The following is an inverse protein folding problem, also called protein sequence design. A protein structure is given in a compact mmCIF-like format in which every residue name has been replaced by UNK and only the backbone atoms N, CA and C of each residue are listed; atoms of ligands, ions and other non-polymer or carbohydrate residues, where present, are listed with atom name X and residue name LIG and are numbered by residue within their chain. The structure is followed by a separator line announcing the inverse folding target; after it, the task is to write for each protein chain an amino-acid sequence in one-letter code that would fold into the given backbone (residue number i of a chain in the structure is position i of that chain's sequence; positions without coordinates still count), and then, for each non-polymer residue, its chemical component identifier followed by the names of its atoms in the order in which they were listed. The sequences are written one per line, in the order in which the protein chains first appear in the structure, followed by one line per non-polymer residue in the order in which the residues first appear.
data_IF_348219526309
#
_entry.id   IF_348219526309
#
_cell.length_a   1.000
_cell.length_b   1.000
_cell.length_c   1.000
_cell.angle_alpha   90.00
_cell.angle_beta   90.00
_cell.angle_gamma   90.00
#
_symmetry.space_group_name_H-M   'P 1'
#
loop_
_entity.id
_entity.type
_entity.pdbx_description
1 polymer ?
#
# COMPACT_ATOMS: atom_id res chain seq x y z
N UNK A 1 -27.15 15.60 -2.87
CA UNK A 1 -27.05 17.39 -2.41
C UNK A 1 -28.64 17.52 -1.33
N UNK A 2 -28.67 17.77 -0.03
CA UNK A 2 -29.57 17.90 0.39
C UNK A 2 -30.34 19.41 0.13
N UNK A 3 -31.60 19.23 -0.10
CA UNK A 3 -32.28 20.10 -0.54
C UNK A 3 -32.74 21.61 0.86
N UNK A 4 -32.39 22.56 0.73
CA UNK A 4 -31.84 23.31 1.51
C UNK A 4 -31.28 24.43 1.83
N UNK A 5 -29.89 23.06 2.20
CA UNK A 5 -28.62 23.79 3.37
C UNK A 5 -27.57 24.12 2.51
N UNK A 6 -26.83 25.45 2.72
CA UNK A 6 -25.98 26.02 1.88
C UNK A 6 -24.57 25.09 2.00
N UNK A 7 -24.02 25.15 0.54
CA UNK A 7 -22.98 24.21 0.50
C UNK A 7 -22.13 24.00 1.31
N UNK A 8 -21.68 25.40 2.50
CA UNK A 8 -20.57 25.80 3.25
C UNK A 8 -21.24 24.55 4.75
N UNK A 9 -22.87 24.37 4.80
CA UNK A 9 -23.03 24.02 6.01
C UNK A 9 -23.12 22.35 5.16
N UNK A 10 -22.69 21.90 4.44
CA UNK A 10 -22.90 20.58 4.14
C UNK A 10 -21.19 20.24 3.96
N UNK A 11 -20.57 21.13 3.90
CA UNK A 11 -19.12 20.69 3.63
C UNK A 11 -18.86 20.69 5.34
N UNK A 12 -19.08 21.29 5.84
CA UNK A 12 -19.03 21.25 7.47
C UNK A 12 -19.51 19.80 8.18
N UNK A 13 -20.47 19.49 7.93
CA UNK A 13 -21.18 18.26 8.60
C UNK A 13 -20.53 17.34 7.89
N UNK A 14 -19.95 17.31 6.25
CA UNK A 14 -19.36 15.91 5.65
C UNK A 14 -17.95 16.20 6.45
N UNK A 15 -17.13 17.06 6.49
CA UNK A 15 -15.54 17.17 7.40
C UNK A 15 -15.83 16.77 8.77
N UNK A 16 -16.64 17.29 9.75
CA UNK A 16 -16.98 16.69 11.39
C UNK A 16 -17.58 15.22 11.19
N UNK A 17 -18.29 15.01 10.29
CA UNK A 17 -18.64 13.21 9.95
C UNK A 17 -17.49 12.67 9.62
N UNK A 18 -16.34 13.15 8.51
CA UNK A 18 -15.42 12.36 8.15
C UNK A 18 -14.40 11.88 9.92
N UNK A 19 -13.92 13.41 10.20
CA UNK A 19 -13.32 13.55 11.53
C UNK A 19 -14.16 12.53 12.58
N UNK A 20 -14.92 12.77 12.94
CA UNK A 20 -16.10 11.96 13.98
C UNK A 20 -16.06 10.05 13.62
N UNK A 21 -15.99 9.65 12.94
CA UNK A 21 -15.32 8.24 12.37
C UNK A 21 -13.83 8.18 12.22
N UNK A 22 -12.80 9.24 12.06
CA UNK A 22 -11.85 9.33 12.24
C UNK A 22 -11.53 8.65 13.68
N UNK A 23 -11.73 10.05 14.79
CA UNK A 23 -11.95 9.80 16.28
C UNK A 23 -12.61 8.28 16.63
N UNK A 24 -13.83 7.96 16.33
CA UNK A 24 -14.17 6.72 16.91
C UNK A 24 -13.55 5.65 16.75
N UNK A 25 -12.43 5.48 15.31
CA UNK A 25 -11.65 4.38 14.92
C UNK A 25 -10.78 4.75 15.96
N UNK A 26 -10.08 5.62 16.48
CA UNK A 26 -8.96 5.80 17.26
C UNK A 26 -9.57 5.46 18.59
N UNK A 27 -10.51 6.27 19.34
CA UNK A 27 -11.30 5.57 20.52
C UNK A 27 -11.67 3.89 20.75
N UNK A 28 -11.74 3.47 19.62
CA UNK A 28 -11.44 1.90 20.19
C UNK A 28 -10.42 1.28 20.51
N UNK A 29 -9.00 2.32 20.41
CA UNK A 29 -7.85 1.52 20.98
C UNK A 29 -7.71 1.32 22.90
N UNK A 30 -8.46 2.70 23.14
CA UNK A 30 -9.19 2.76 24.72
C UNK A 30 -9.65 1.81 25.14
N UNK A 31 -10.03 1.00 24.36
CA UNK A 31 -11.24 -0.20 25.08
C UNK A 31 -10.34 -1.43 24.39
N UNK A 32 -9.45 -1.41 23.76
CA UNK A 32 -9.06 -3.02 23.34
C UNK A 32 -7.62 -2.77 24.08
N UNK A 33 -7.26 -3.06 24.98
CA UNK A 33 -5.92 -3.01 25.59
C UNK A 33 -4.34 -3.60 24.62
N UNK A 34 -3.75 -2.98 24.80
CA UNK A 34 -2.81 -3.27 23.55
C UNK A 34 -1.71 -4.96 24.07
N UNK A 35 -2.33 -5.50 24.63
CA UNK A 35 -1.74 -6.65 24.84
C UNK A 35 -1.75 -7.81 23.69
N UNK A 36 -2.67 -7.96 22.67
CA UNK A 36 -2.70 -8.75 21.75
C UNK A 36 -2.26 -8.19 20.59
N UNK A 37 -1.28 -8.34 20.47
CA UNK A 37 -0.44 -8.02 18.85
C UNK A 37 -1.25 -8.62 17.63
N UNK A 38 -1.95 -9.62 17.94
CA UNK A 38 -3.08 -10.68 17.47
C UNK A 38 -4.24 -9.68 16.29
N UNK A 39 -4.92 -8.82 17.17
CA UNK A 39 -5.78 -8.12 17.28
C UNK A 39 -5.51 -6.82 16.08
N UNK A 40 -4.54 -6.22 16.51
CA UNK A 40 -3.71 -4.86 15.86
C UNK A 40 -3.07 -5.42 14.91
N UNK A 41 -2.27 -6.28 14.26
CA UNK A 41 -2.02 -7.42 13.30
C UNK A 41 -3.37 -7.81 12.18
N UNK A 42 -4.54 -7.55 12.69
CA UNK A 42 -5.63 -7.92 11.98
C UNK A 42 -6.77 -6.79 12.19
N UNK A 43 -6.22 -5.54 12.83
CA UNK A 43 -7.05 -4.14 12.43
C UNK A 43 -6.31 -3.73 10.65
N UNK A 44 -4.66 -3.85 10.84
CA UNK A 44 -4.10 -3.35 9.92
C UNK A 44 -4.22 -3.65 9.30
N UNK A 45 -4.35 -5.24 9.18
CA UNK A 45 -4.94 -5.95 7.63
C UNK A 45 -6.06 -5.69 7.48
N UNK A 46 -7.10 -5.49 8.02
CA UNK A 46 -8.41 -4.82 7.39
C UNK A 46 -8.16 -3.59 7.36
N UNK A 47 -7.59 -2.40 7.51
CA UNK A 47 -7.37 -1.43 6.90
C UNK A 47 -6.50 -1.46 5.40
N UNK A 48 -5.93 -2.18 5.52
CA UNK A 48 -5.31 -2.31 4.05
C UNK A 48 -6.44 -3.11 3.42
N UNK A 49 -7.18 -3.99 3.65
CA UNK A 49 -8.13 -4.72 2.61
C UNK A 49 -9.22 -3.58 1.86
N UNK A 50 -9.76 -2.69 3.37
CA UNK A 50 -10.92 -1.71 2.94
C UNK A 50 -10.06 -0.68 1.86
N UNK A 51 -8.58 -0.11 1.95
CA UNK A 51 -8.17 0.79 0.91
C UNK A 51 -7.67 -0.05 -0.54
N UNK A 52 -7.12 -1.34 -0.44
CA UNK A 52 -7.03 -1.85 -1.96
C UNK A 52 -8.59 -2.17 -2.77
N UNK A 53 -9.37 -2.57 -1.67
CA UNK A 53 -10.87 -3.08 -2.42
C UNK A 53 -11.69 -1.64 -2.63
N UNK A 54 -11.52 -0.30 -1.89
CA UNK A 54 -12.69 0.78 -2.82
C UNK A 54 -11.16 1.09 -4.09
N UNK A 55 -9.80 1.23 -3.80
CA UNK A 55 -9.64 1.46 -5.15
C UNK A 55 -9.33 0.40 -6.31
N UNK A 56 -9.96 -0.44 -6.31
CA UNK A 56 -10.42 -1.18 -7.47
C UNK A 56 -11.69 -1.05 -7.42
N UNK A 57 -12.92 -0.85 -7.18
CA UNK A 57 -14.47 -1.12 -7.42
C UNK A 57 -14.16 0.58 -7.54
N UNK A 58 -14.14 1.08 -6.90
CA UNK A 58 -14.16 2.53 -6.61
C UNK A 58 -13.69 3.69 -7.98
N UNK A 59 -11.94 2.90 -8.44
CA UNK A 59 -11.14 3.60 -8.94
C UNK A 59 -10.65 2.83 -10.35
N UNK A 60 -10.70 1.64 -10.11
CA UNK A 60 -9.72 1.04 -11.49
C UNK A 60 -11.08 0.22 -12.16
N UNK A 61 -12.15 -0.29 -11.95
CA UNK A 61 -12.93 -0.48 -12.61
C UNK A 61 -13.59 0.55 -13.54
N UNK A 62 -14.16 1.69 -13.04
CA UNK A 62 -14.55 2.66 -13.98
C UNK A 62 -13.35 3.18 -14.24
N UNK A 63 -12.51 3.57 -14.27
CA UNK A 63 -10.77 3.79 -15.17
C UNK A 63 -11.11 3.13 -16.31
N UNK A 64 -11.13 1.68 -16.22
CA UNK A 64 -10.85 0.86 -17.34
C UNK A 64 -12.22 1.24 -18.17
N UNK A 65 -13.74 1.61 -17.73
CA UNK A 65 -14.66 1.20 -18.62
C UNK A 65 -14.71 2.50 -19.08
N UNK A 66 -13.92 3.77 -18.86
CA UNK A 66 -13.34 5.17 -19.06
C UNK A 66 -12.57 5.46 -19.94
N UNK A 67 -11.69 4.10 -20.09
CA UNK A 67 -10.42 3.94 -20.88
C UNK A 67 -10.94 3.56 -22.36
N UNK A 68 -11.87 2.30 -22.35
CA UNK A 68 -12.32 1.40 -23.59
C UNK A 68 -13.25 2.57 -24.24
N UNK A 69 -14.49 3.40 -23.08
CA UNK A 69 -15.35 4.12 -24.06
C UNK A 69 -14.25 5.43 -24.75
N UNK A 70 -12.91 5.71 -24.70
CA UNK A 70 -12.28 6.43 -24.89
C UNK A 70 -11.74 6.75 -26.53
N UNK A 71 -11.88 4.93 -27.41
CA UNK A 71 -11.85 4.60 -28.41
C UNK A 71 -10.36 4.66 -29.04
N UNK A 72 -9.42 4.73 -28.22
CA UNK A 72 -7.95 5.53 -29.16
C UNK A 72 -7.08 4.05 -28.43
N UNK A 73 -7.67 3.13 -27.96
CA UNK A 73 -6.85 1.45 -27.87
C UNK A 73 -8.20 0.95 -27.64
N UNK A 74 -8.16 0.32 -28.94
CA UNK A 74 -9.23 -0.96 -28.87
C UNK A 74 -9.06 -2.20 -26.81
N UNK A 75 -8.94 -3.25 -27.76
CA UNK A 75 -8.23 -4.24 -26.70
C UNK A 75 -7.27 -4.13 -25.49
N UNK A 76 -6.41 -3.20 -25.68
CA UNK A 76 -5.67 -2.30 -24.97
C UNK A 76 -5.74 -1.60 -23.87
N UNK A 77 -7.37 -1.49 -23.63
CA UNK A 77 -7.97 -0.30 -22.90
C UNK A 77 -7.32 0.04 -21.62
N UNK A 78 -6.42 -1.55 -21.11
CA UNK A 78 -6.35 -1.79 -19.80
C UNK A 78 -4.54 -1.03 -19.49
N UNK A 79 -4.24 -0.60 -20.27
CA UNK A 79 -2.63 0.03 -20.39
C UNK A 79 -2.05 1.95 -20.02
N UNK A 80 -3.16 1.95 -20.54
CA UNK A 80 -3.38 3.75 -19.76
C UNK A 80 -3.62 3.44 -18.17
N UNK A 81 -4.47 2.89 -18.05
CA UNK A 81 -4.83 2.84 -16.34
C UNK A 81 -3.73 1.83 -15.97
N UNK A 82 -2.74 0.61 -16.32
CA UNK A 82 -1.78 0.40 -15.62
C UNK A 82 -0.50 0.97 -15.92
N UNK A 83 -0.20 1.54 -16.70
CA UNK A 83 0.92 2.62 -17.04
C UNK A 83 0.64 3.60 -15.73
N UNK A 84 -0.75 4.22 -15.67
CA UNK A 84 -0.82 5.54 -14.47
C UNK A 84 -0.83 4.81 -13.11
N UNK A 85 -1.25 4.04 -12.59
CA UNK A 85 -1.33 2.75 -11.49
C UNK A 85 0.10 3.18 -11.07
N UNK A 86 0.84 2.59 -12.08
CA UNK A 86 2.18 1.38 -12.18
C UNK A 86 3.32 3.51 -11.78
N UNK A 87 2.79 4.31 -12.48
CA UNK A 87 3.75 5.63 -12.03
C UNK A 87 3.21 6.22 -11.14
N UNK A 88 2.14 6.12 -10.26
CA UNK A 88 1.59 6.31 -8.93
C UNK A 88 2.55 5.89 -7.82
N UNK A 89 2.44 4.31 -8.02
CA UNK A 89 2.51 3.53 -7.34
C UNK A 89 4.24 3.77 -7.11
N UNK A 90 5.29 4.56 -8.29
CA UNK A 90 6.84 4.54 -8.22
C UNK A 90 6.43 6.00 -7.38
N UNK A 91 5.90 7.02 -7.88
CA UNK A 91 5.89 8.28 -7.53
C UNK A 91 5.88 7.64 -5.77
N UNK A 92 5.17 6.97 -4.87
CA UNK A 92 5.15 6.73 -3.70
C UNK A 92 6.23 6.01 -2.96
N UNK A 93 6.47 4.89 -3.91
CA UNK A 93 7.74 4.89 -3.47
C UNK A 93 8.48 5.40 -3.71
N UNK A 94 9.18 6.52 -4.58
CA UNK A 94 9.98 7.41 -4.26
C UNK A 94 10.46 8.18 -3.16
N UNK A 95 8.71 8.71 -2.83
CA UNK A 95 8.17 9.28 -1.92
C UNK A 95 9.00 8.80 -0.56
N UNK A 96 8.81 7.75 -0.24
CA UNK A 96 8.76 7.03 0.63
C UNK A 96 10.76 6.45 0.86
N UNK A 97 11.62 6.90 -0.39
CA UNK A 97 13.10 6.90 -0.56
C UNK A 97 13.49 7.99 -0.26
N UNK A 98 12.86 9.25 -0.01
CA UNK A 98 13.25 10.58 0.22
C UNK A 98 13.34 10.91 1.87
N UNK A 99 11.74 10.29 2.54
CA UNK A 99 11.60 10.34 4.04
C UNK A 99 12.85 10.25 4.92
N UNK A 100 14.19 9.27 4.32
CA UNK A 100 15.07 9.13 5.26
C UNK A 100 16.61 9.91 4.59
N UNK A 101 15.96 10.18 3.09
CA UNK A 101 17.21 11.36 3.14
C UNK A 101 17.06 13.01 3.58
N UNK A 102 15.56 13.57 4.13
CA UNK A 102 15.50 14.44 4.46
C UNK A 102 15.70 14.47 5.96
N UNK A 103 15.76 13.88 6.63
CA UNK A 103 16.75 13.30 7.96
C UNK A 103 15.39 13.52 8.90
N UNK A 104 13.76 13.24 8.30
CA UNK A 104 13.00 12.85 9.13
C UNK A 104 13.19 11.32 9.73
N UNK A 105 14.17 10.66 9.98
CA UNK A 105 14.52 9.41 10.58
C UNK A 105 15.52 9.21 11.71
N UNK A 106 16.05 10.42 12.24
CA UNK A 106 16.89 9.96 12.98
C UNK A 106 16.38 10.14 14.59
N UNK A 107 15.66 9.52 15.03
CA UNK A 107 15.36 9.47 16.99
C UNK A 107 16.50 7.71 17.18
N UNK A 108 17.30 7.65 17.99
CA UNK A 108 18.03 7.24 18.01
C UNK A 108 17.40 5.45 18.50
N UNK A 109 16.44 5.58 18.42
CA UNK A 109 15.42 4.09 18.73
C UNK A 109 15.31 3.63 17.09
N UNK A 110 15.65 4.11 16.59
CA UNK A 110 14.87 3.78 15.07
C UNK A 110 16.19 2.45 14.42
N UNK A 111 17.50 3.08 14.64
CA UNK A 111 18.48 2.12 14.12
C UNK A 111 18.96 0.78 15.19
N UNK A 112 18.06 0.53 16.10
CA UNK A 112 18.46 -0.58 16.85
C UNK A 112 17.03 -1.55 16.05
N UNK A 113 16.60 -0.85 15.67
CA UNK A 113 15.37 -2.29 14.86
C UNK A 113 15.09 -2.63 13.54
N UNK A 114 16.30 -1.75 12.68
CA UNK A 114 16.08 -2.32 11.73
C UNK A 114 17.37 -3.38 11.03
N UNK A 115 18.06 -3.68 12.33
CA UNK A 115 18.33 -4.79 11.92
C UNK A 115 18.01 -6.97 11.84
N UNK A 116 16.72 -6.96 12.25
CA UNK A 116 16.35 -8.14 12.35
C UNK A 116 15.54 -8.06 10.52
N UNK A 117 14.71 -7.72 10.61
CA UNK A 117 13.95 -7.93 9.13
C UNK A 117 14.79 -7.20 7.93
N UNK A 118 15.17 -6.26 7.59
CA UNK A 118 16.10 -6.35 6.51
C UNK A 118 16.75 -6.98 5.78
N UNK A 119 18.00 -7.38 7.02
CA UNK A 119 19.07 -8.76 7.07
C UNK A 119 18.33 -9.46 6.45
N UNK A 120 17.16 -10.05 6.52
CA UNK A 120 16.59 -11.38 6.63
C UNK A 120 15.97 -11.30 5.29
N UNK A 121 15.07 -10.16 4.67
CA UNK A 121 15.00 -10.34 3.49
C UNK A 121 15.83 -9.81 2.55
N UNK A 122 16.79 -9.64 2.72
CA UNK A 122 17.95 -9.71 1.97
C UNK A 122 18.73 -10.88 2.08
N UNK A 123 18.52 -11.66 2.76
CA UNK A 123 19.29 -12.85 3.31
C UNK A 123 18.14 -14.19 2.06
N UNK A 124 17.12 -13.60 2.54
CA UNK A 124 16.07 -14.66 1.83
C UNK A 124 16.36 -14.59 0.44
N UNK A 125 16.71 -13.49 -0.43
CA UNK A 125 16.66 -13.24 -1.68
C UNK A 125 17.94 -13.76 -2.27
N UNK A 126 19.19 -13.61 -1.09
CA UNK A 126 20.25 -14.16 -1.98
C UNK A 126 20.57 -15.41 -1.91
N UNK A 127 19.84 -16.10 -0.29
CA UNK A 127 20.22 -17.37 -0.99
C UNK A 127 18.87 -18.20 -1.43
N UNK A 128 17.95 -17.53 -2.01
CA UNK A 128 17.30 -18.06 -3.32
C UNK A 128 17.89 -17.92 -4.77
N UNK A 129 18.57 -16.64 -4.53
CA UNK A 129 19.53 -16.75 -5.97
C UNK A 129 20.29 -17.43 -5.82
N UNK A 130 21.42 -17.55 -4.71
CA UNK A 130 22.72 -18.61 -4.73
C UNK A 130 21.88 -20.17 -5.19
N UNK A 131 21.00 -20.36 -4.80
CA UNK A 131 20.37 -21.49 -4.88
C UNK A 131 19.90 -22.60 -6.37
N UNK A 132 19.15 -21.56 -6.78
CA UNK A 132 19.20 -21.05 -8.41
C UNK A 132 20.66 -21.64 -9.50
N UNK A 133 21.87 -21.16 -8.80
CA UNK A 133 22.95 -21.25 -9.95
C UNK A 133 23.74 -22.17 -9.18
N UNK A 134 23.45 -23.13 -8.04
CA UNK A 134 24.41 -24.26 -7.77
C UNK A 134 23.48 -25.54 -8.36
N UNK A 135 22.37 -25.40 -8.68
CA UNK A 135 21.71 -26.56 -9.04
C UNK A 135 21.84 -26.67 -10.55
N UNK A 136 22.24 -25.61 -11.13
CA UNK A 136 22.87 -25.57 -12.73
C UNK A 136 23.98 -26.18 -12.77
N UNK A 137 24.98 -26.30 -11.76
CA UNK A 137 26.65 -26.36 -12.16
C UNK A 137 26.78 -28.09 -11.61
N UNK A 138 25.58 -28.86 -10.64
CA UNK A 138 26.08 -29.98 -10.47
C UNK A 138 25.97 -30.73 -10.96
N UNK A 139 24.06 -30.17 -12.09
CA UNK A 139 23.84 -31.21 -12.80
C UNK A 139 24.65 -31.23 -14.30
N UNK A 140 25.42 -30.80 -14.89
CA UNK A 140 26.58 -30.55 -15.67
C UNK A 140 27.38 -31.41 -15.46
N UNK A 141 28.00 -30.97 -14.47
CA UNK A 141 29.49 -31.64 -13.58
C UNK A 141 29.15 -33.43 -13.62
N UNK A 142 27.81 -33.79 -13.73
CA UNK A 142 27.68 -34.99 -13.77
C UNK A 142 26.95 -35.67 -14.81
N UNK A 143 27.40 -34.95 -16.09
CA UNK A 143 27.61 -35.67 -17.41
C UNK A 143 28.81 -35.87 -18.40
N UNK A 144 30.38 -35.43 -17.75
CA UNK A 144 31.15 -35.38 -18.36
C UNK A 144 32.16 -36.75 -17.52
#
# INVERSE_FOLDING_TARGET
MLPGFSPVVQALLGTLFTWGLTAAGAALVFVFSSRQKRILDGSLGFAAGVMLAASYWSLLAPAIEMAEESGKYGDFAFLPVAVGFTLGALFVYIADLMMPVLGVGTDPHMALALQPDAKLAKEKKKNSMAGLCEEDEDELSIRI
#
